data_IF_534672864511
#
_entry.id   IF_534672864511
#
_cell.length_a   1.000
_cell.length_b   1.000
_cell.length_c   1.000
_cell.angle_alpha   90.00
_cell.angle_beta   90.00
_cell.angle_gamma   90.00
#
_symmetry.space_group_name_H-M   'P 1'
#
loop_
_entity.id
_entity.type
_entity.pdbx_description
1 polymer ?
#
# COMPACT_ATOMS: atom_id res chain seq x y z
N UNK A 1 15.85 -31.39 12.28
CA UNK A 1 14.68 -30.70 12.79
C UNK A 1 15.44 -29.16 11.97
N UNK A 2 14.76 -28.24 11.34
CA UNK A 2 15.21 -26.74 11.37
C UNK A 2 15.42 -26.08 12.82
N UNK A 3 16.07 -25.46 12.93
CA UNK A 3 16.38 -24.10 13.79
C UNK A 3 15.04 -23.40 14.46
N UNK A 4 14.49 -23.21 13.22
CA UNK A 4 12.98 -22.34 13.28
C UNK A 4 12.04 -23.30 13.85
N UNK A 5 11.86 -24.58 13.80
CA UNK A 5 11.41 -25.30 14.66
C UNK A 5 11.41 -25.82 16.13
N UNK A 6 12.66 -25.74 17.08
CA UNK A 6 12.94 -25.34 18.35
C UNK A 6 12.42 -24.49 18.59
N UNK A 7 12.67 -22.60 17.62
CA UNK A 7 11.97 -21.56 18.76
C UNK A 7 10.77 -21.83 18.32
N UNK A 8 9.77 -22.07 17.59
CA UNK A 8 8.35 -22.09 17.60
C UNK A 8 7.93 -23.16 18.48
N UNK A 9 8.19 -24.32 19.10
CA UNK A 9 8.06 -25.21 20.11
C UNK A 9 8.59 -24.54 21.46
N UNK A 10 10.08 -23.88 21.53
CA UNK A 10 9.85 -23.26 22.75
C UNK A 10 9.31 -22.04 22.73
N UNK A 11 8.48 -21.36 21.85
CA UNK A 11 7.48 -20.53 22.05
C UNK A 11 5.77 -21.22 22.66
N UNK A 12 5.88 -22.36 21.65
CA UNK A 12 4.57 -22.63 22.53
C UNK A 12 4.29 -23.16 23.48
N UNK A 13 5.54 -23.97 24.10
CA UNK A 13 6.26 -24.36 25.84
C UNK A 13 5.69 -22.98 26.78
N UNK A 14 5.89 -22.21 25.98
CA UNK A 14 6.10 -20.72 26.76
C UNK A 14 4.57 -20.14 26.93
N UNK A 15 3.77 -20.44 26.11
CA UNK A 15 2.55 -20.27 25.59
C UNK A 15 1.30 -20.79 26.44
N UNK A 16 1.98 -22.00 26.46
CA UNK A 16 0.91 -23.40 27.54
C UNK A 16 1.91 -22.97 29.22
N UNK A 17 2.69 -22.62 29.42
CA UNK A 17 3.25 -22.38 30.56
C UNK A 17 2.26 -21.12 31.13
N UNK A 18 2.15 -19.98 30.54
CA UNK A 18 1.21 -18.90 31.26
C UNK A 18 -0.43 -19.46 31.32
N UNK A 19 -0.87 -19.99 30.33
CA UNK A 19 -1.87 -20.89 30.47
C UNK A 19 -2.25 -21.77 31.90
N UNK A 20 -1.11 -22.60 32.28
CA UNK A 20 -1.38 -23.56 33.50
C UNK A 20 -0.99 -22.31 34.68
N UNK A 21 -0.51 -21.20 34.57
CA UNK A 21 0.06 -19.89 35.55
C UNK A 21 -1.37 -19.08 36.05
N UNK A 22 -2.82 -19.66 34.92
CA UNK A 22 -3.77 -18.69 34.79
C UNK A 22 -4.16 -17.43 33.69
N UNK A 23 -2.88 -17.30 33.15
CA UNK A 23 -2.70 -16.20 32.19
C UNK A 23 -2.79 -16.47 30.85
N UNK A 24 -4.04 -15.97 30.22
CA UNK A 24 -4.49 -16.36 28.89
C UNK A 24 -3.45 -15.47 27.62
N UNK A 25 -2.82 -15.95 26.89
CA UNK A 25 -1.72 -15.30 26.37
C UNK A 25 -2.46 -15.08 24.86
N UNK A 26 -3.63 -15.00 24.92
CA UNK A 26 -4.21 -14.46 23.62
C UNK A 26 -5.99 -13.54 24.22
N UNK A 27 -5.75 -12.84 25.23
CA UNK A 27 -7.00 -11.55 25.58
C UNK A 27 -7.57 -11.10 24.85
N UNK A 28 -9.22 -10.64 25.25
CA UNK A 28 -9.92 -10.42 23.74
C UNK A 28 -9.99 -8.51 24.64
N UNK A 29 -9.71 -8.24 25.86
CA UNK A 29 -10.06 -7.41 26.35
C UNK A 29 -8.69 -6.41 26.61
N UNK A 30 -8.03 -5.91 25.88
CA UNK A 30 -6.95 -5.20 25.55
C UNK A 30 -7.01 -3.61 24.37
N UNK A 31 -7.46 -2.62 25.83
CA UNK A 31 -7.90 -1.68 25.28
C UNK A 31 -7.05 -0.32 25.37
N UNK A 32 -5.86 -0.12 24.39
CA UNK A 32 -4.81 1.23 24.34
C UNK A 32 -5.66 2.57 24.30
N UNK A 33 -5.54 3.75 25.76
CA UNK A 33 -5.95 4.52 24.90
C UNK A 33 -5.38 5.46 23.78
N UNK A 34 -4.05 5.07 23.91
CA UNK A 34 -3.52 6.25 22.78
C UNK A 34 -2.95 5.20 21.74
N UNK A 35 -2.09 5.86 20.90
CA UNK A 35 -1.29 5.15 20.26
C UNK A 35 0.45 5.62 20.01
N UNK A 36 1.50 5.03 19.70
CA UNK A 36 2.16 5.55 19.85
C UNK A 36 3.08 7.18 19.08
N UNK A 37 2.12 7.17 18.16
CA UNK A 37 2.20 7.99 17.27
C UNK A 37 2.24 9.61 17.45
N UNK A 38 0.58 9.38 18.44
CA UNK A 38 -0.17 10.41 18.88
C UNK A 38 0.86 10.94 20.41
N UNK A 39 1.66 9.89 20.72
CA UNK A 39 1.98 9.89 22.35
C UNK A 39 3.42 10.69 21.41
N UNK A 40 4.10 10.58 20.48
CA UNK A 40 5.43 11.24 20.21
C UNK A 40 4.88 12.16 19.87
N UNK A 41 3.74 12.69 18.82
CA UNK A 41 3.70 13.99 17.84
C UNK A 41 3.29 14.91 19.37
N UNK A 42 2.82 15.10 20.23
CA UNK A 42 2.13 15.44 20.83
C UNK A 42 3.02 16.07 21.82
N UNK A 43 3.96 14.88 22.52
CA UNK A 43 4.88 15.08 23.86
C UNK A 43 6.14 14.69 23.71
N UNK A 44 6.77 14.73 22.38
CA UNK A 44 8.11 14.46 21.90
C UNK A 44 9.18 15.83 22.09
N UNK A 45 8.15 16.93 21.73
CA UNK A 45 9.14 18.01 22.09
C UNK A 45 9.39 18.64 23.45
N UNK A 46 8.75 17.64 24.19
CA UNK A 46 8.89 18.35 25.73
C UNK A 46 9.66 17.70 26.56
N UNK A 47 10.59 18.70 27.62
CA UNK A 47 11.42 17.73 28.38
C UNK A 47 10.64 16.97 29.80
N UNK A 48 11.74 16.75 30.43
CA UNK A 48 11.64 15.66 31.91
C UNK A 48 10.84 16.37 32.53
N UNK A 49 10.84 17.53 33.36
CA UNK A 49 10.44 18.24 33.89
C UNK A 49 8.85 18.65 33.63
N UNK A 50 8.82 18.89 32.38
CA UNK A 50 7.49 19.07 31.87
C UNK A 50 6.54 17.90 31.84
N UNK A 51 6.75 16.84 31.28
CA UNK A 51 6.34 15.42 31.03
C UNK A 51 6.24 14.79 33.03
N UNK A 52 6.94 15.28 34.31
CA UNK A 52 6.62 14.96 35.11
C UNK A 52 5.87 15.82 36.11
N UNK A 53 5.35 16.97 35.46
CA UNK A 53 4.52 17.71 35.78
C UNK A 53 2.67 17.51 34.83
N UNK A 54 2.71 16.65 34.30
CA UNK A 54 1.76 16.31 33.23
C UNK A 54 0.60 15.61 34.40
N UNK A 55 1.25 14.57 35.69
CA UNK A 55 0.92 13.72 36.46
C UNK A 55 -0.29 12.67 35.59
N UNK A 56 -0.16 12.45 34.18
CA UNK A 56 -0.81 11.53 33.30
C UNK A 56 -0.37 10.48 33.51
N UNK A 57 -1.09 9.40 33.35
CA UNK A 57 -1.02 7.50 32.73
C UNK A 57 -1.29 7.78 31.42
N UNK A 58 -0.69 6.72 30.77
CA UNK A 58 -0.66 6.50 29.11
C UNK A 58 -0.54 5.28 28.77
N UNK A 59 -1.80 4.56 28.30
CA UNK A 59 -1.91 3.21 27.08
C UNK A 59 -1.88 3.26 26.17
N UNK A 60 -0.79 2.09 25.82
CA UNK A 60 -0.56 2.01 24.38
C UNK A 60 -0.22 0.42 24.36
N UNK A 61 -0.59 -0.06 23.38
CA UNK A 61 -0.16 -1.72 22.59
C UNK A 61 0.53 -1.39 21.37
N UNK A 62 1.15 -2.80 21.54
CA UNK A 62 2.32 -2.88 20.28
C UNK A 62 2.96 -3.89 20.67
N UNK A 63 3.60 -4.21 19.73
CA UNK A 63 4.31 -5.46 19.06
C UNK A 63 5.81 -4.86 19.53
N UNK A 64 6.55 -6.27 20.66
CA UNK A 64 7.93 -6.31 20.82
C UNK A 64 9.02 -6.23 19.79
N UNK A 65 9.80 -5.22 19.48
CA UNK A 65 10.60 -4.83 18.23
C UNK A 65 11.94 -5.35 18.80
N UNK A 66 12.02 -4.95 20.15
CA UNK A 66 13.26 -5.07 20.56
C UNK A 66 13.17 -5.00 22.45
N UNK A 67 14.03 -6.37 22.90
CA UNK A 67 14.04 -5.68 24.55
C UNK A 67 16.01 -5.74 25.05
N UNK A 68 16.17 -5.10 25.56
CA UNK A 68 17.74 -4.65 26.33
C UNK A 68 17.43 -4.95 28.07
N UNK A 69 17.46 -5.81 28.33
CA UNK A 69 17.57 -6.20 29.69
C UNK A 69 18.79 -6.00 30.72
N UNK A 70 18.79 -5.70 31.62
CA UNK A 70 19.67 -5.26 32.76
C UNK A 70 19.84 -5.92 34.08
N UNK A 71 19.15 -7.01 34.04
CA UNK A 71 18.78 -7.33 35.40
C UNK A 71 17.16 -7.40 35.92
N UNK A 72 17.02 -6.05 36.71
CA UNK A 72 16.11 -5.99 37.87
C UNK A 72 15.20 -4.54 36.61
N UNK A 73 15.63 -4.09 35.65
CA UNK A 73 15.38 -3.30 34.96
C UNK A 73 15.13 -3.85 33.35
N UNK A 74 14.77 -3.29 31.91
CA UNK A 74 14.60 -3.23 30.40
C UNK A 74 14.07 -2.56 30.09
N UNK A 75 14.75 -1.83 28.63
CA UNK A 75 13.99 -1.16 27.60
C UNK A 75 13.61 -2.28 26.49
N UNK A 76 12.23 -1.66 26.25
CA UNK A 76 11.32 -2.66 25.30
C UNK A 76 10.89 -1.42 24.51
N UNK A 77 11.10 -1.73 23.11
CA UNK A 77 10.35 -1.17 21.78
C UNK A 77 9.03 -1.71 21.43
N UNK A 78 8.31 -0.77 21.41
CA UNK A 78 6.76 -1.51 21.01
C UNK A 78 6.50 -0.87 19.75
N UNK A 79 6.05 -1.23 18.86
CA UNK A 79 5.46 -0.37 17.60
C UNK A 79 4.02 -1.01 17.22
N UNK A 80 3.48 -0.05 16.99
CA UNK A 80 1.83 -0.26 16.32
C UNK A 80 1.13 0.29 14.70
N UNK A 81 0.31 0.52 14.43
CA UNK A 81 0.45 1.02 13.59
C UNK A 81 0.60 2.22 13.03
N UNK A 82 0.96 3.26 13.82
CA UNK A 82 1.34 5.10 13.88
C UNK A 82 2.56 4.65 14.08
N UNK A 83 3.55 4.24 15.06
CA UNK A 83 4.68 4.33 15.12
C UNK A 83 5.76 3.33 16.27
N UNK A 84 7.00 3.85 16.81
CA UNK A 84 7.34 3.34 17.53
C UNK A 84 8.08 4.13 18.59
N UNK A 85 7.74 3.21 20.06
CA UNK A 85 7.68 4.00 21.51
C UNK A 85 8.44 3.00 22.34
N UNK A 86 9.68 3.78 22.90
CA UNK A 86 10.55 3.24 24.28
C UNK A 86 9.09 2.83 25.52
N UNK A 87 9.34 2.02 25.84
CA UNK A 87 8.80 1.81 27.23
C UNK A 87 9.81 1.22 28.56
N UNK A 88 9.60 1.54 29.64
CA UNK A 88 10.87 1.30 30.86
C UNK A 88 10.22 0.19 31.22
N UNK A 89 10.84 -1.14 31.57
CA UNK A 89 9.87 -2.01 32.73
C UNK A 89 11.07 -2.03 34.13
N UNK A 90 10.51 -2.07 34.92
CA UNK A 90 11.69 -1.98 36.42
C UNK A 90 10.91 -2.78 37.63
N UNK A 91 11.43 -3.41 37.67
CA UNK A 91 10.92 -4.44 38.96
C UNK A 91 10.34 -3.77 40.19
N UNK A 92 11.22 -2.88 40.75
CA UNK A 92 10.80 -2.14 41.85
C UNK A 92 8.99 -1.56 41.38
N UNK A 93 9.00 -1.08 40.70
CA UNK A 93 7.95 -0.32 40.12
C UNK A 93 6.43 -1.44 39.40
N UNK A 94 6.57 -2.61 39.17
CA UNK A 94 6.11 -3.64 38.54
C UNK A 94 5.68 -4.97 39.68
N UNK A 95 6.76 -4.71 40.81
CA UNK A 95 6.41 -5.93 41.47
C UNK A 95 6.97 -7.15 40.99
N UNK A 96 7.26 -8.23 41.87
CA UNK A 96 7.64 -9.69 41.53
C UNK A 96 6.93 -10.64 40.26
N UNK A 97 5.39 -10.41 40.36
CA UNK A 97 5.12 -11.65 39.37
C UNK A 97 4.88 -10.68 38.53
N UNK A 98 4.53 -9.66 38.01
CA UNK A 98 4.72 -8.92 36.70
C UNK A 98 5.70 -9.33 36.21
N UNK A 99 6.89 -8.72 37.15
CA UNK A 99 8.34 -8.80 36.64
C UNK A 99 9.03 -9.91 35.88
N UNK A 100 8.43 -11.41 36.34
CA UNK A 100 8.81 -12.30 36.15
C UNK A 100 7.50 -12.81 34.77
N UNK A 101 6.02 -12.23 34.47
CA UNK A 101 5.74 -12.28 33.28
C UNK A 101 6.29 -11.53 31.87
N UNK A 102 7.40 -10.05 32.40
CA UNK A 102 7.61 -9.55 31.46
C UNK A 102 9.11 -10.63 31.07
N UNK A 103 9.88 -11.54 32.01
CA UNK A 103 10.78 -12.35 31.63
C UNK A 103 10.75 -13.58 30.89
N UNK A 104 9.32 -13.67 30.54
CA UNK A 104 8.52 -14.67 29.21
C UNK A 104 8.20 -14.01 28.01
N UNK A 105 8.40 -12.70 27.83
CA UNK A 105 8.11 -11.75 26.83
C UNK A 105 9.10 -12.56 25.45
N UNK A 106 8.40 -12.35 24.50
CA UNK A 106 9.64 -12.26 23.39
C UNK A 106 9.40 -11.45 22.53
N UNK A 107 10.43 -11.15 21.44
CA UNK A 107 10.34 -10.65 19.99
C UNK A 107 9.57 -10.93 19.48
N UNK A 108 8.80 -10.05 18.69
CA UNK A 108 7.52 -10.46 18.33
C UNK A 108 5.88 -10.49 18.81
N UNK A 109 5.99 -10.75 20.00
CA UNK A 109 4.76 -10.74 20.78
C UNK A 109 4.14 -9.42 21.08
N UNK A 110 3.28 -9.07 21.46
CA UNK A 110 2.02 -8.04 21.20
C UNK A 110 1.67 -7.64 22.94
N UNK A 111 2.21 -6.48 23.36
CA UNK A 111 2.06 -6.17 24.84
C UNK A 111 0.94 -4.82 25.07
N UNK A 112 0.33 -5.33 25.68
CA UNK A 112 -0.11 -3.60 26.21
C UNK A 112 0.70 -3.19 27.57
N UNK A 113 0.63 -1.77 27.49
CA UNK A 113 1.63 -1.05 28.68
C UNK A 113 0.82 0.50 29.06
N UNK A 114 0.69 0.31 30.60
CA UNK A 114 0.28 1.80 31.00
C UNK A 114 1.40 2.00 32.48
N UNK A 115 1.19 3.24 32.03
CA UNK A 115 2.24 4.58 32.99
C UNK A 115 2.81 5.94 32.66
N UNK A 116 3.15 6.65 33.08
CA UNK A 116 3.49 7.68 32.83
C UNK A 116 4.76 8.15 31.87
N UNK A 117 4.83 9.35 31.59
CA UNK A 117 6.12 9.32 30.31
C UNK A 117 7.27 10.20 31.23
N UNK A 118 8.43 9.84 30.76
CA UNK A 118 9.22 10.62 31.09
C UNK A 118 10.39 10.56 30.11
N UNK A 119 11.56 11.11 30.22
CA UNK A 119 12.81 11.39 29.45
C UNK A 119 14.25 10.64 30.14
N UNK A 120 14.55 9.85 29.55
CA UNK A 120 16.21 8.88 29.34
C UNK A 120 16.90 10.11 29.70
N UNK A 121 18.20 9.29 30.44
CA UNK A 121 19.35 9.90 30.11
C UNK A 121 19.87 10.47 28.33
N UNK A 122 19.42 9.89 27.86
CA UNK A 122 19.89 9.68 26.35
C UNK A 122 18.62 10.76 25.92
N UNK A 123 17.63 11.55 26.61
CA UNK A 123 16.41 12.37 26.18
C UNK A 123 15.31 11.40 25.06
N UNK A 124 15.29 10.34 25.27
CA UNK A 124 14.60 9.67 24.38
C UNK A 124 13.31 9.61 25.39
N UNK A 125 12.24 10.17 24.72
CA UNK A 125 10.60 10.18 24.93
C UNK A 125 10.51 8.24 25.39
N UNK A 126 9.90 8.26 26.45
CA UNK A 126 9.54 6.75 26.80
C UNK A 126 8.59 6.61 28.15
N UNK A 127 7.45 5.38 28.23
CA UNK A 127 6.64 4.99 28.66
C UNK A 127 7.03 4.51 30.10
N UNK A 128 7.18 4.58 31.00
CA UNK A 128 7.28 4.12 32.66
C UNK A 128 6.23 3.20 32.74
N UNK A 129 6.12 1.99 32.80
CA UNK A 129 5.56 0.70 32.77
C UNK A 129 4.91 0.70 33.77
N UNK A 130 3.98 0.66 34.69
CA UNK A 130 3.34 0.87 35.90
C UNK A 130 2.61 -0.72 35.81
N UNK A 131 1.63 -0.36 34.68
CA UNK A 131 1.01 -1.88 34.46
C UNK A 131 1.25 -2.76 33.35
N UNK A 132 1.70 -4.02 32.91
CA UNK A 132 1.58 -4.86 31.60
C UNK A 132 0.65 -5.75 31.63
N UNK A 133 -0.13 -5.90 30.28
CA UNK A 133 -0.24 -7.45 29.93
C UNK A 133 -0.01 -7.85 28.77
N UNK A 134 0.12 -9.23 28.66
CA UNK A 134 0.52 -9.91 26.84
C UNK A 134 -0.88 -9.87 26.39
N UNK A 135 -1.18 -9.15 25.36
CA UNK A 135 -2.32 -9.26 24.82
C UNK A 135 -1.81 -10.47 23.32
N UNK A 136 -0.97 -11.24 22.70
CA UNK A 136 -0.94 -11.94 22.12
C UNK A 136 0.52 -12.46 21.97
N UNK A 137 0.89 -13.36 22.70
CA UNK A 137 2.38 -14.62 22.26
C UNK A 137 2.06 -14.69 20.70
N UNK A 138 3.54 -14.39 20.38
CA UNK A 138 3.77 -14.62 19.37
C UNK A 138 4.94 -16.05 19.20
N UNK A 139 4.34 -16.81 18.28
CA UNK A 139 4.85 -18.70 18.24
C UNK A 139 6.05 -18.41 17.07
N UNK A 140 6.29 -17.86 16.16
CA UNK A 140 6.66 -17.74 14.77
C UNK A 140 7.94 -16.10 15.34
N UNK A 141 9.26 -16.26 15.31
CA UNK A 141 10.02 -15.50 15.57
C UNK A 141 9.91 -14.60 14.75
N UNK A 142 9.95 -12.94 14.86
CA UNK A 142 9.98 -12.01 13.77
C UNK A 142 11.74 -12.78 12.88
N UNK A 143 11.63 -12.34 11.19
CA UNK A 143 12.71 -12.39 10.76
C UNK A 143 13.74 -12.12 11.01
N UNK A 144 15.16 -11.79 10.88
CA UNK A 144 16.27 -11.56 11.74
C UNK A 144 16.31 -9.91 11.34
N UNK A 145 16.72 -9.24 12.49
CA UNK A 145 16.74 -8.10 13.19
C UNK A 145 17.52 -7.21 12.26
N UNK A 146 18.34 -7.41 11.49
CA UNK A 146 19.56 -6.46 11.28
C UNK A 146 19.54 -5.61 9.64
N UNK A 147 18.88 -6.83 8.60
CA UNK A 147 18.79 -6.52 7.45
C UNK A 147 17.56 -6.63 6.79
N UNK A 148 16.19 -6.62 7.90
CA UNK A 148 15.03 -6.65 7.38
C UNK A 148 14.98 -8.03 6.56
N UNK A 149 13.38 -8.33 5.82
CA UNK A 149 13.20 -8.83 4.80
C UNK A 149 13.76 -7.91 3.37
N UNK A 150 14.57 -8.76 3.34
CA UNK A 150 15.67 -7.77 2.03
C UNK A 150 15.11 -8.64 0.31
N UNK A 151 14.86 -9.67 0.33
CA UNK A 151 14.30 -10.89 -0.54
C UNK A 151 13.13 -10.56 -1.08
N UNK A 152 13.00 -9.81 -2.28
CA UNK A 152 11.71 -9.29 -2.78
C UNK A 152 10.99 -9.86 -3.01
N UNK A 153 11.11 -11.61 -3.09
CA UNK A 153 10.11 -12.38 -3.15
C UNK A 153 9.23 -13.26 -2.29
N UNK A 154 10.22 -12.87 -0.59
CA UNK A 154 9.71 -12.87 0.06
C UNK A 154 9.11 -12.04 1.20
N UNK A 155 9.44 -10.69 0.69
CA UNK A 155 8.46 -9.59 0.86
C UNK A 155 7.70 -9.51 -0.10
N UNK A 156 6.77 -9.88 -0.81
CA UNK A 156 5.57 -10.15 -1.82
C UNK A 156 4.81 -11.53 -1.31
N UNK A 157 5.77 -12.59 -1.14
CA UNK A 157 4.84 -14.24 -0.32
C UNK A 157 4.52 -13.75 1.17
N UNK A 158 5.22 -12.66 2.01
CA UNK A 158 4.92 -12.69 2.92
C UNK A 158 4.91 -10.95 3.75
N UNK A 159 3.62 -10.61 3.25
CA UNK A 159 3.53 -9.31 3.01
C UNK A 159 3.34 -8.92 4.29
N UNK A 160 2.73 -9.65 5.58
CA UNK A 160 2.61 -8.97 6.60
C UNK A 160 3.83 -8.76 7.61
N UNK A 161 5.02 -9.56 7.47
CA UNK A 161 6.13 -9.48 7.88
C UNK A 161 6.98 -8.02 7.00
N UNK A 162 6.95 -7.95 5.60
CA UNK A 162 7.51 -6.79 4.82
C UNK A 162 7.06 -5.60 5.68
N UNK A 163 5.66 -5.79 5.81
CA UNK A 163 5.13 -4.39 7.20
C UNK A 163 5.82 -4.32 7.86
N UNK A 164 5.64 -5.54 8.95
CA UNK A 164 6.47 -5.29 10.19
C UNK A 164 7.71 -4.55 10.35
N UNK A 165 8.43 -5.01 9.52
CA UNK A 165 10.09 -5.09 9.13
C UNK A 165 10.48 -3.62 8.40
N UNK A 166 9.39 -3.42 7.42
CA UNK A 166 9.85 -2.46 5.97
C UNK A 166 9.00 -1.05 6.65
N UNK A 167 9.17 -0.21 7.81
CA UNK A 167 7.90 0.68 7.94
C UNK A 167 8.14 2.03 6.34
N UNK A 168 8.58 2.24 5.62
CA UNK A 168 8.94 2.50 4.64
C UNK A 168 7.58 1.83 3.52
N UNK A 169 7.15 0.59 3.58
CA UNK A 169 5.91 -0.06 2.68
C UNK A 169 4.45 0.06 3.43
N UNK A 170 4.51 0.51 4.66
CA UNK A 170 3.20 0.89 5.36
C UNK A 170 2.82 2.25 4.65
N UNK A 171 3.93 3.29 4.45
CA UNK A 171 3.77 4.90 3.75
C UNK A 171 3.34 4.57 2.53
N UNK A 172 4.18 3.47 1.85
CA UNK A 172 3.52 3.32 0.33
C UNK A 172 2.38 2.89 0.40
N UNK A 173 1.43 1.84 1.21
CA UNK A 173 0.01 1.60 1.29
C UNK A 173 -0.26 2.23 1.99
N UNK A 174 -0.19 3.50 2.79
CA UNK A 174 -1.22 4.65 3.00
C UNK A 174 -1.38 5.84 2.01
N UNK A 175 -0.02 6.35 1.27
CA UNK A 175 -0.37 7.04 -0.16
C UNK A 175 -1.14 6.39 -0.93
N UNK A 176 -1.07 5.15 -1.01
CA UNK A 176 -1.95 4.30 -1.98
C UNK A 176 -3.61 4.39 -1.66
N UNK A 177 -3.77 4.42 -0.35
CA UNK A 177 -5.02 4.69 0.28
C UNK A 177 -5.68 6.08 -0.57
N UNK A 178 -4.66 6.86 0.20
CA UNK A 178 -4.55 8.50 -0.22
C UNK A 178 -5.17 8.75 -1.71
N UNK A 179 -3.91 8.14 -2.69
CA UNK A 179 -4.77 8.38 -4.20
C UNK A 179 -5.71 7.56 -4.40
N UNK A 180 -6.57 6.51 -3.64
CA UNK A 180 -7.58 6.47 -4.08
C UNK A 180 -8.83 6.99 -3.28
N UNK A 181 -8.77 7.45 -2.82
CA UNK A 181 -9.51 8.36 -1.92
C UNK A 181 -9.55 9.90 -2.94
N UNK A 182 -8.59 10.52 -3.37
CA UNK A 182 -8.23 12.09 -3.81
C UNK A 182 -9.06 11.21 -5.61
N UNK A 183 -8.83 9.91 -5.97
CA UNK A 183 -9.28 9.90 -7.34
C UNK A 183 -10.71 9.62 -7.33
N UNK A 184 -11.26 9.10 -6.38
CA UNK A 184 -12.89 9.28 -6.35
C UNK A 184 -13.12 10.79 -6.56
N UNK A 185 -12.44 11.58 -5.05
CA UNK A 185 -12.96 12.60 -5.03
C UNK A 185 -13.00 13.52 -6.31
N UNK A 186 -11.94 13.35 -7.25
CA UNK A 186 -11.51 14.47 -8.30
C UNK A 186 -12.85 14.45 -8.68
N UNK A 187 -13.36 13.05 -9.49
CA UNK A 187 -14.27 12.81 -10.34
C UNK A 187 -15.86 12.97 -9.62
N UNK A 188 -16.28 12.87 -8.93
CA UNK A 188 -16.90 13.23 -8.00
C UNK A 188 -17.01 14.82 -7.80
N UNK A 189 -16.54 15.26 -8.43
CA UNK A 189 -16.43 17.07 -8.03
C UNK A 189 -16.72 17.36 -8.98
N UNK A 190 -16.80 17.02 -10.38
CA UNK A 190 -16.66 17.01 -11.86
C UNK A 190 -17.83 15.92 -12.48
N UNK A 191 -18.66 15.90 -11.70
CA UNK A 191 -19.94 15.11 -11.69
C UNK A 191 -20.12 13.69 -12.60
N UNK A 192 -19.01 13.22 -12.03
CA UNK A 192 -19.32 11.61 -12.77
C UNK A 192 -19.22 10.67 -11.66
N UNK A 193 -20.48 10.16 -12.25
CA UNK A 193 -21.07 9.04 -11.18
C UNK A 193 -20.22 7.70 -11.04
N UNK A 194 -19.34 7.31 -9.86
CA UNK A 194 -19.08 5.80 -9.48
C UNK A 194 -19.70 4.93 -9.38
N UNK A 195 -19.40 3.91 -10.82
CA UNK A 195 -20.44 2.89 -11.12
C UNK A 195 -19.66 1.06 -10.62
N UNK A 196 -20.71 0.44 -10.30
CA UNK A 196 -19.66 -0.85 -10.35
C UNK A 196 -20.69 -2.28 -12.20
N UNK A 197 -19.63 -1.80 -12.81
CA UNK A 197 -20.12 -3.17 -13.59
C UNK A 197 -19.59 -4.66 -13.00
N UNK A 198 -20.71 -5.69 -14.00
CA UNK A 198 -19.86 -6.93 -13.77
C UNK A 198 -18.39 -7.31 -13.66
N UNK A 199 -17.64 -8.01 -12.72
CA UNK A 199 -16.45 -8.62 -13.54
C UNK A 199 -16.47 -10.14 -13.80
N UNK A 200 -17.48 -10.86 -13.83
CA UNK A 200 -17.63 -12.24 -14.87
C UNK A 200 -18.29 -11.79 -16.25
N UNK A 201 -17.88 -11.77 -17.16
CA UNK A 201 -18.13 -11.27 -18.62
C UNK A 201 -18.54 -12.54 -18.87
N UNK A 202 -20.18 -12.89 -19.96
CA UNK A 202 -20.34 -14.02 -21.08
C UNK A 202 -19.26 -14.25 -21.96
N UNK A 203 -18.82 -12.97 -22.41
CA UNK A 203 -18.25 -12.99 -23.48
C UNK A 203 -16.74 -11.94 -23.52
N UNK A 204 -15.55 -12.26 -23.40
CA UNK A 204 -14.26 -11.33 -23.36
C UNK A 204 -14.30 -9.79 -24.38
N UNK A 205 -14.13 -8.77 -23.88
CA UNK A 205 -13.81 -7.99 -24.60
C UNK A 205 -13.09 -6.40 -23.79
N UNK A 206 -13.02 -5.10 -24.42
CA UNK A 206 -12.70 -4.02 -23.78
C UNK A 206 -10.91 -3.79 -23.58
N UNK A 207 -10.60 -4.74 -23.99
CA UNK A 207 -8.62 -5.16 -24.01
C UNK A 207 -8.25 -6.16 -25.05
N UNK A 208 -7.05 -5.99 -25.59
CA UNK A 208 -6.35 -7.05 -25.94
C UNK A 208 -5.54 -7.99 -24.83
N UNK A 209 -6.34 -8.96 -24.15
CA UNK A 209 -5.52 -9.68 -23.17
C UNK A 209 -6.05 -10.89 -22.95
N UNK A 210 -5.38 -12.25 -22.69
CA UNK A 210 -5.81 -13.23 -22.26
C UNK A 210 -6.66 -13.36 -21.20
N UNK A 211 -7.77 -13.82 -21.28
CA UNK A 211 -8.88 -13.77 -20.05
C UNK A 211 -8.11 -15.32 -19.17
N UNK A 212 -8.81 -15.29 -17.50
CA UNK A 212 -9.08 -16.25 -16.81
C UNK A 212 -10.82 -16.34 -16.77
N UNK A 213 -10.29 -18.27 -17.16
CA UNK A 213 -11.90 -18.95 -17.46
C UNK A 213 -12.63 -19.54 -16.33
N UNK A 214 -13.66 -19.37 -15.45
CA UNK A 214 -14.46 -20.22 -14.86
C UNK A 214 -15.82 -20.43 -15.28
N UNK A 215 -16.45 -21.18 -13.98
CA UNK A 215 -17.71 -21.86 -14.46
C UNK A 215 -18.48 -21.66 -13.83
N UNK A 216 -20.05 -21.49 -14.39
CA UNK A 216 -21.02 -21.17 -13.13
C UNK A 216 -21.98 -22.55 -13.28
N UNK A 217 -21.55 -23.40 -12.13
CA UNK A 217 -22.36 -24.39 -12.12
C UNK A 217 -23.63 -24.85 -12.09
N UNK A 218 -24.43 -24.05 -11.76
CA UNK A 218 -25.86 -24.03 -11.35
C UNK A 218 -26.68 -23.57 -13.34
N UNK A 219 -26.09 -22.78 -13.99
CA UNK A 219 -26.60 -22.21 -15.17
C UNK A 219 -25.57 -22.95 -16.05
N UNK A 220 -24.90 -23.36 -15.72
CA UNK A 220 -24.41 -24.66 -16.78
C UNK A 220 -23.65 -23.42 -17.70
N UNK A 221 -22.77 -22.43 -17.60
CA UNK A 221 -22.20 -21.57 -18.50
C UNK A 221 -20.40 -21.29 -18.52
N UNK A 222 -20.01 -21.05 -19.20
CA UNK A 222 -18.80 -20.48 -19.17
C UNK A 222 -18.48 -19.38 -18.80
N UNK A 223 -17.80 -18.42 -17.88
CA UNK A 223 -17.99 -16.82 -17.81
C UNK A 223 -16.13 -16.75 -17.37
N UNK A 224 -15.92 -15.28 -18.32
CA UNK A 224 -14.37 -15.12 -18.09
C UNK A 224 -14.52 -13.78 -16.52
N UNK A 225 -13.39 -13.54 -15.75
CA UNK A 225 -13.02 -12.91 -15.46
C UNK A 225 -12.66 -11.59 -16.17
N UNK A 226 -13.51 -10.00 -16.03
CA UNK A 226 -13.07 -9.16 -17.02
C UNK A 226 -11.78 -8.80 -17.28
N UNK A 227 -11.39 -9.06 -18.22
CA UNK A 227 -10.06 -8.27 -18.78
C UNK A 227 -10.25 -6.14 -18.78
N UNK A 228 -11.29 -5.79 -18.68
CA UNK A 228 -11.80 -4.53 -19.00
C UNK A 228 -13.09 -4.04 -18.44
N UNK A 229 -13.74 -3.24 -18.10
CA UNK A 229 -14.97 -2.98 -17.99
C UNK A 229 -15.58 -1.89 -19.10
N UNK A 230 -14.67 -1.59 -20.30
CA UNK A 230 -15.51 -0.50 -20.98
C UNK A 230 -16.40 -0.94 -21.58
N UNK A 231 -16.70 -2.13 -22.01
CA UNK A 231 -18.07 -2.51 -22.53
C UNK A 231 -19.24 -2.12 -21.87
N UNK A 232 -19.02 -2.25 -20.94
CA UNK A 232 -20.07 -1.94 -19.98
C UNK A 232 -20.48 -0.58 -19.59
N UNK A 233 -19.46 -0.40 -19.32
CA UNK A 233 -19.35 1.13 -18.63
C UNK A 233 -19.99 2.25 -20.06
N UNK A 234 -19.63 1.86 -21.25
CA UNK A 234 -20.26 2.56 -22.72
C UNK A 234 -21.59 1.86 -23.02
N UNK A 235 -22.46 0.79 -21.73
CA UNK A 235 -23.45 0.77 -21.75
C UNK A 235 -24.74 1.49 -21.34
N UNK A 236 -24.30 2.02 -20.21
CA UNK A 236 -24.49 2.77 -19.09
C UNK A 236 -24.75 4.22 -19.85
N UNK A 237 -23.14 4.64 -20.26
CA UNK A 237 -23.36 6.13 -21.20
C UNK A 237 -24.83 5.51 -22.41
N UNK A 238 -24.81 4.93 -23.58
CA UNK A 238 -26.19 4.32 -23.85
C UNK A 238 -27.15 4.45 -23.38
N UNK A 239 -26.98 4.05 -22.25
CA UNK A 239 -28.31 4.63 -21.19
C UNK A 239 -28.30 5.71 -20.70
N UNK A 240 -28.06 6.93 -20.71
CA UNK A 240 -27.91 8.11 -20.34
C UNK A 240 -26.91 8.39 -19.59
N UNK A 241 -26.45 7.73 -19.08
CA UNK A 241 -25.29 8.31 -18.06
C UNK A 241 -24.10 9.07 -18.33
N UNK A 242 -24.31 10.11 -18.89
CA UNK A 242 -23.26 10.51 -19.54
C UNK A 242 -21.97 10.98 -18.80
N UNK A 243 -21.51 10.95 -17.41
CA UNK A 243 -19.99 10.67 -17.24
C UNK A 243 -20.21 9.70 -16.36
N UNK A 244 -19.07 8.90 -16.05
CA UNK A 244 -19.37 7.67 -15.36
C UNK A 244 -17.87 7.16 -15.10
N UNK A 245 -17.72 7.09 -14.07
CA UNK A 245 -15.92 5.85 -13.46
C UNK A 245 -16.09 4.93 -12.93
N UNK A 246 -14.93 3.80 -13.18
CA UNK A 246 -14.99 2.80 -12.11
C UNK A 246 -13.66 2.71 -11.79
N UNK A 247 -13.58 2.73 -10.73
CA UNK A 247 -12.36 2.27 -9.70
C UNK A 247 -12.54 0.64 -9.49
N UNK A 248 -11.89 -0.38 -10.50
CA UNK A 248 -11.91 -1.79 -10.34
C UNK A 248 -11.07 -2.53 -10.52
N UNK A 249 -11.10 -4.09 -10.17
CA UNK A 249 -10.20 -5.19 -10.55
C UNK A 249 -10.17 -5.40 -11.98
N UNK A 250 -9.21 -5.51 -13.06
CA UNK A 250 -9.54 -6.34 -14.19
C UNK A 250 -8.35 -7.41 -13.75
N UNK A 251 -8.56 -8.54 -14.69
CA UNK A 251 -8.00 -9.57 -14.21
C UNK A 251 -7.42 -10.11 -15.83
N UNK A 252 -5.63 -10.56 -16.14
CA UNK A 252 -5.16 -10.48 -17.03
C UNK A 252 -4.37 -11.92 -16.86
N UNK A 253 -4.57 -12.89 -17.96
CA UNK A 253 -3.77 -14.42 -17.51
C UNK A 253 -2.51 -14.30 -18.64
N UNK A 254 -1.85 -13.64 -17.90
CA UNK A 254 -0.24 -13.07 -18.01
C UNK A 254 0.71 -13.54 -17.19
N UNK A 255 2.24 -13.27 -17.63
CA UNK A 255 2.81 -13.56 -16.63
C UNK A 255 2.76 -12.74 -15.86
N UNK A 256 3.92 -12.69 -14.67
CA UNK A 256 4.20 -11.72 -13.55
C UNK A 256 5.41 -11.19 -13.92
N UNK A 257 5.50 -9.75 -13.84
CA UNK A 257 6.99 -8.88 -13.28
C UNK A 257 6.70 -8.11 -12.89
N UNK A 258 8.07 -7.19 -12.88
CA UNK A 258 8.30 -5.97 -12.10
C UNK A 258 7.06 -5.10 -11.89
N UNK A 259 6.19 -5.09 -13.23
CA UNK A 259 4.98 -4.43 -13.80
C UNK A 259 3.82 -4.91 -13.87
N UNK A 260 3.94 -5.85 -14.02
CA UNK A 260 2.55 -6.56 -14.17
C UNK A 260 1.97 -7.64 -13.27
N UNK A 261 0.89 -7.81 -12.92
CA UNK A 261 -0.04 -8.32 -11.50
C UNK A 261 -0.91 -8.95 -12.36
N UNK A 262 -1.41 -10.65 -12.56
CA UNK A 262 -2.32 -10.86 -12.93
C UNK A 262 -3.80 -10.72 -12.07
N UNK A 263 -4.01 -9.73 -11.65
CA UNK A 263 -5.24 -9.01 -11.58
C UNK A 263 -4.28 -7.45 -10.85
N UNK A 264 -4.89 -6.62 -11.12
CA UNK A 264 -4.70 -5.28 -10.98
C UNK A 264 -5.79 -4.02 -10.86
N UNK A 265 -5.52 -3.20 -10.41
CA UNK A 265 -6.67 -1.98 -10.13
C UNK A 265 -6.61 -1.16 -10.85
N UNK A 266 -7.77 -0.87 -12.48
CA UNK A 266 -7.54 0.22 -13.08
C UNK A 266 -8.62 0.91 -13.03
N UNK A 267 -8.65 2.22 -13.17
CA UNK A 267 -9.99 3.41 -13.21
C UNK A 267 -10.16 3.20 -14.98
N UNK A 268 -11.16 3.13 -15.25
CA UNK A 268 -11.56 4.05 -16.33
C UNK A 268 -12.72 4.76 -16.29
N UNK A 269 -13.04 5.74 -17.04
CA UNK A 269 -14.35 6.71 -16.90
C UNK A 269 -14.37 7.20 -18.35
N UNK A 270 -15.87 6.90 -18.02
CA UNK A 270 -16.13 7.43 -20.11
C UNK A 270 -17.20 9.30 -20.00
N UNK A 271 -17.30 10.34 -20.67
CA UNK A 271 -17.50 11.43 -20.82
C UNK A 271 -18.32 11.78 -22.36
N UNK A 272 -19.52 11.61 -22.11
CA UNK A 272 -20.50 11.92 -23.16
C UNK A 272 -20.16 13.36 -23.58
N UNK A 273 -20.02 13.40 -25.09
CA UNK A 273 -20.04 14.81 -25.99
C UNK A 273 -18.41 15.38 -25.69
N UNK A 274 -17.43 14.49 -24.98
CA UNK A 274 -16.15 14.90 -24.83
C UNK A 274 -15.27 14.56 -25.94
N UNK A 275 -14.55 14.35 -26.35
CA UNK A 275 -13.40 13.69 -27.11
C UNK A 275 -12.04 13.93 -26.43
N UNK A 276 -10.84 12.96 -27.02
CA UNK A 276 -9.41 12.69 -26.63
C UNK A 276 -8.99 13.99 -25.86
N UNK A 277 -9.14 14.87 -26.71
CA UNK A 277 -8.36 16.55 -26.32
C UNK A 277 -8.91 17.00 -25.25
N UNK A 278 -10.29 16.40 -24.81
CA UNK A 278 -10.97 16.87 -23.07
C UNK A 278 -10.47 15.78 -22.52
N UNK A 279 -10.16 14.45 -22.94
CA UNK A 279 -9.49 13.53 -21.86
C UNK A 279 -8.01 13.32 -21.48
N UNK A 280 -7.16 14.29 -22.71
CA UNK A 280 -6.30 14.15 -21.97
C UNK A 280 -5.88 15.86 -21.43
N UNK A 281 -6.93 16.71 -21.35
CA UNK A 281 -7.13 17.98 -20.20
C UNK A 281 -7.69 17.41 -18.92
N UNK A 282 -8.60 16.51 -18.78
CA UNK A 282 -8.52 15.91 -17.79
C UNK A 282 -7.71 14.99 -16.98
N UNK A 283 -6.82 14.25 -17.83
CA UNK A 283 -5.86 13.49 -16.83
C UNK A 283 -4.67 14.02 -16.80
N UNK A 284 -4.52 15.18 -17.37
CA UNK A 284 -3.13 16.55 -17.10
C UNK A 284 -3.59 16.98 -15.57
N UNK A 285 -5.28 17.63 -15.48
CA UNK A 285 -5.53 17.73 -14.23
C UNK A 285 -5.49 16.68 -13.09
N UNK A 286 -5.50 15.81 -13.59
CA UNK A 286 -6.11 14.54 -12.61
C UNK A 286 -4.38 13.98 -11.92
N UNK A 287 -3.67 14.23 -12.27
CA UNK A 287 -2.00 13.68 -12.44
C UNK A 287 -1.26 14.98 -11.95
N UNK A 288 -1.97 16.34 -11.98
CA UNK A 288 -1.43 17.31 -11.59
C UNK A 288 -1.79 17.07 -9.61
N UNK A 289 -2.96 17.02 -9.94
CA UNK A 289 -3.95 17.35 -8.74
C UNK A 289 -3.21 16.46 -7.47
N UNK A 290 -3.12 15.08 -7.77
CA UNK A 290 -2.66 14.18 -7.07
C UNK A 290 -1.22 14.23 -6.84
N UNK A 291 -0.74 15.02 -7.92
CA UNK A 291 1.29 15.69 -6.79
C UNK A 291 1.25 16.25 -6.18
N UNK A 292 0.87 17.35 -6.60
CA UNK A 292 0.39 18.55 -5.37
C UNK A 292 -0.37 18.07 -3.93
N UNK A 293 -1.55 17.36 -4.18
CA UNK A 293 -1.91 17.45 -2.64
C UNK A 293 -1.45 16.15 -2.18
N UNK A 294 -0.63 15.29 -2.63
CA UNK A 294 0.43 14.09 -1.63
C UNK A 294 1.72 14.61 -1.26
N UNK A 295 2.24 15.29 -2.09
CA UNK A 295 3.63 16.01 -2.31
C UNK A 295 4.24 17.18 -1.68
N UNK A 296 3.00 18.30 -2.33
CA UNK A 296 3.22 19.62 -2.04
C UNK A 296 3.36 20.39 -3.03
N UNK A 297 3.86 19.49 -4.05
CA UNK A 297 4.25 20.14 -5.68
C UNK A 297 4.32 19.13 -6.89
N UNK A 298 4.39 19.52 -7.77
CA UNK A 298 3.98 18.65 -8.74
C UNK A 298 5.38 18.03 -9.48
N UNK A 299 6.37 18.38 -8.93
CA UNK A 299 7.97 17.26 -8.99
C UNK A 299 7.95 16.46 -7.68
N UNK A 300 8.18 15.66 -8.65
CA UNK A 300 8.74 13.79 -7.81
C UNK A 300 10.17 13.41 -8.36
N UNK A 301 10.54 12.50 -7.51
CA UNK A 301 11.81 12.01 -7.99
C UNK A 301 10.80 10.67 -7.91
N UNK A 302 11.82 9.79 -9.26
CA UNK A 302 11.08 8.38 -9.47
C UNK A 302 12.26 7.80 -9.61
N UNK A 303 13.74 6.78 -8.74
CA UNK A 303 14.34 5.95 -9.27
C UNK A 303 15.86 7.07 -9.59
N UNK A 304 15.92 8.11 -9.23
CA UNK A 304 16.72 8.88 -9.02
C UNK A 304 16.73 10.07 -10.31
N UNK A 305 15.47 9.61 -10.97
CA UNK A 305 14.51 10.75 -12.23
C UNK A 305 13.61 11.72 -11.77
N UNK A 306 14.19 13.52 -11.68
CA UNK A 306 13.42 13.95 -11.68
C UNK A 306 11.74 14.21 -12.48
N UNK A 307 10.82 13.60 -12.07
CA UNK A 307 8.91 13.95 -12.88
C UNK A 307 8.47 15.03 -12.88
N UNK A 308 8.42 15.99 -13.92
CA UNK A 308 7.35 16.82 -13.25
C UNK A 308 6.12 16.56 -13.85
N UNK A 309 4.85 16.99 -12.71
CA UNK A 309 3.50 16.45 -13.49
C UNK A 309 2.72 17.56 -13.88
N UNK A 310 3.09 19.03 -13.70
CA UNK A 310 2.56 19.99 -14.21
C UNK A 310 2.26 20.24 -15.57
N UNK A 311 0.92 20.45 -16.04
CA UNK A 311 0.22 20.50 -16.89
C UNK A 311 1.29 21.92 -17.91
N UNK A 312 1.11 22.03 -19.19
CA UNK A 312 0.82 21.29 -19.73
C UNK A 312 1.76 20.55 -20.41
N UNK A 313 1.04 18.86 -21.06
CA UNK A 313 2.43 17.63 -21.40
C UNK A 313 2.70 17.47 -22.74
N UNK A 314 3.47 17.41 -22.69
CA UNK A 314 3.99 17.25 -24.19
C UNK A 314 2.87 16.46 -25.23
N UNK A 315 2.70 16.77 -26.51
CA UNK A 315 1.81 15.83 -27.27
C UNK A 315 2.66 15.41 -29.00
N UNK A 316 2.25 14.42 -29.18
CA UNK A 316 3.35 13.74 -30.09
C UNK A 316 1.99 12.86 -30.90
N UNK A 317 2.02 12.97 -32.18
CA UNK A 317 1.58 11.90 -32.49
C UNK A 317 2.54 10.69 -33.04
N UNK A 318 2.09 9.45 -32.93
CA UNK A 318 3.04 8.62 -33.04
C UNK A 318 3.49 8.62 -34.02
N UNK A 319 3.44 9.22 -35.48
CA UNK A 319 4.76 9.48 -36.20
C UNK A 319 5.36 9.90 -36.12
N UNK A 320 5.23 11.03 -35.37
CA UNK A 320 6.26 12.21 -35.45
C UNK A 320 7.09 11.69 -33.79
N UNK A 321 6.67 11.20 -32.90
CA UNK A 321 7.19 9.91 -32.34
C UNK A 321 7.96 9.04 -32.62
N UNK A 322 7.85 8.50 -33.62
CA UNK A 322 8.87 7.35 -34.14
C UNK A 322 9.93 8.48 -35.41
N UNK A 323 9.82 9.35 -36.11
CA UNK A 323 10.34 10.42 -36.41
C UNK A 323 11.59 10.89 -35.70
N UNK A 324 10.93 11.95 -34.82
CA UNK A 324 11.64 12.11 -33.62
C UNK A 324 12.80 11.65 -32.96
N UNK A 325 12.48 10.34 -32.22
CA UNK A 325 13.28 9.14 -31.36
C UNK A 325 14.19 8.16 -32.32
N UNK A 326 13.30 7.57 -32.99
CA UNK A 326 13.98 6.36 -33.99
C UNK A 326 14.38 6.48 -34.88
N UNK A 327 14.16 8.07 -35.56
CA UNK A 327 14.75 8.41 -36.38
C UNK A 327 14.30 7.74 -38.48
N UNK A 328 13.33 7.19 -38.44
CA UNK A 328 12.35 6.27 -39.15
C UNK A 328 11.55 7.19 -39.94
N UNK A 329 10.86 6.73 -41.06
CA UNK A 329 10.20 7.38 -41.93
C UNK A 329 8.79 6.43 -41.91
N UNK A 330 8.04 7.30 -40.78
CA UNK A 330 6.72 6.42 -40.54
C UNK A 330 6.43 6.06 -42.07
N UNK A 331 5.99 7.01 -42.85
CA UNK A 331 5.35 6.61 -44.22
C UNK A 331 5.85 5.68 -45.11
N UNK A 332 6.81 4.82 -44.40
CA UNK A 332 7.51 3.83 -44.86
C UNK A 332 7.58 2.58 -44.10
N UNK A 333 6.19 2.82 -43.45
CA UNK A 333 6.06 1.68 -42.09
C UNK A 333 4.68 1.50 -42.07
N UNK A 334 4.05 -0.43 -42.14
CA UNK A 334 3.00 -0.99 -42.14
C UNK A 334 2.74 -0.44 -40.97
N UNK A 335 1.53 -0.08 -40.44
CA UNK A 335 0.72 0.36 -39.25
C UNK A 335 1.26 -0.85 -37.97
N UNK A 336 1.82 -1.86 -37.95
CA UNK A 336 1.86 -2.99 -37.52
C UNK A 336 3.42 -2.70 -36.87
N UNK A 337 3.94 -2.35 -38.01
CA UNK A 337 5.55 -2.06 -37.74
C UNK A 337 5.73 -0.40 -37.78
N UNK A 338 5.29 0.52 -37.55
CA UNK A 338 4.69 1.43 -36.68
C UNK A 338 4.71 1.19 -35.08
N UNK A 339 3.60 0.76 -34.85
CA UNK A 339 3.41 0.27 -33.67
C UNK A 339 4.50 -0.08 -32.88
N UNK A 340 5.19 -1.43 -33.51
CA UNK A 340 6.23 -2.36 -32.66
C UNK A 340 7.16 -1.23 -32.78
N UNK A 341 7.96 -0.49 -33.40
CA UNK A 341 9.02 0.47 -33.32
C UNK A 341 8.57 1.42 -32.98
N UNK A 342 7.43 1.83 -32.20
CA UNK A 342 7.47 2.77 -31.28
C UNK A 342 7.26 2.13 -29.80
N UNK A 343 7.11 0.87 -29.75
CA UNK A 343 6.72 0.47 -28.28
C UNK A 343 8.74 -0.17 -28.01
N UNK A 344 9.60 -0.85 -28.95
CA UNK A 344 10.54 -1.26 -28.75
C UNK A 344 11.80 0.86 -28.85
N UNK A 345 11.48 1.37 -29.34
CA UNK A 345 12.73 2.22 -29.54
C UNK A 345 12.08 3.82 -29.52
N UNK A 346 10.86 3.78 -28.67
CA UNK A 346 10.60 4.88 -28.60
C UNK A 346 9.84 5.27 -27.43
N UNK A 347 9.17 4.64 -26.61
CA UNK A 347 8.49 4.06 -25.58
C UNK A 347 9.39 4.68 -24.38
N UNK A 348 10.74 3.69 -24.32
CA UNK A 348 11.32 3.75 -23.10
C UNK A 348 12.18 4.94 -22.98
N UNK A 349 12.12 6.01 -24.27
CA UNK A 349 12.82 7.38 -24.12
C UNK A 349 12.03 8.54 -23.69
N UNK A 350 10.78 7.64 -23.42
CA UNK A 350 9.56 9.07 -23.42
C UNK A 350 9.25 8.98 -21.46
N UNK A 351 10.75 9.87 -21.12
CA UNK A 351 10.90 10.03 -19.12
C UNK A 351 9.61 11.03 -18.85
N UNK A 352 9.45 12.13 -19.46
CA UNK A 352 8.41 13.11 -18.49
C UNK A 352 7.11 12.58 -19.61
N UNK A 353 5.99 12.57 -18.67
CA UNK A 353 4.57 12.54 -18.83
C UNK A 353 4.69 13.28 -20.66
N UNK A 354 4.08 12.38 -21.04
CA UNK A 354 4.11 12.88 -22.62
C UNK A 354 2.19 12.12 -22.76
N UNK A 355 1.68 13.17 -23.87
CA UNK A 355 0.77 11.91 -24.63
C UNK A 355 1.26 11.86 -25.83
N UNK A 356 0.53 10.48 -26.33
CA UNK A 356 1.28 10.20 -27.78
C UNK A 356 -0.27 10.09 -27.76
N UNK A 357 -0.39 10.17 -29.44
CA UNK A 357 -1.87 10.34 -30.13
C UNK A 357 -2.07 9.88 -31.67
N UNK A 358 -2.91 9.27 -32.46
CA UNK A 358 -3.08 8.95 -33.81
C UNK A 358 -2.60 7.58 -33.84
N UNK A 359 -3.33 6.71 -32.89
CA UNK A 359 -2.52 5.44 -33.20
C UNK A 359 -3.18 4.44 -34.28
N UNK A 360 -2.66 3.64 -34.99
CA UNK A 360 -3.13 3.13 -36.06
C UNK A 360 -4.50 2.45 -35.85
N UNK A 361 -5.31 2.37 -36.86
CA UNK A 361 -7.32 1.94 -36.83
C UNK A 361 -6.48 0.49 -36.61
N UNK A 362 -5.72 -0.15 -37.04
CA UNK A 362 -5.76 -1.77 -36.93
C UNK A 362 -5.28 -2.51 -35.57
N UNK A 363 -4.79 -1.23 -34.37
CA UNK A 363 -4.64 -1.57 -33.22
C UNK A 363 -6.06 -0.95 -32.35
N UNK A 364 -6.71 -0.03 -32.82
CA UNK A 364 -7.46 0.41 -31.91
C UNK A 364 -8.71 0.38 -32.10
N UNK A 365 -9.32 -0.90 -31.79
CA UNK A 365 -10.90 -1.48 -33.10
C UNK A 365 -12.02 -0.68 -32.11
N UNK A 366 -11.55 -0.15 -31.05
CA UNK A 366 -12.97 0.38 -30.16
C UNK A 366 -12.90 1.86 -30.55
N UNK A 367 -12.16 2.69 -31.37
CA UNK A 367 -11.68 4.11 -30.72
C UNK A 367 -12.36 4.67 -32.20
N UNK A 368 -12.71 5.93 -31.99
CA UNK A 368 -12.98 6.52 -33.31
C UNK A 368 -11.96 6.97 -34.47
N UNK A 369 -12.20 6.83 -35.71
CA UNK A 369 -11.19 6.94 -36.40
C UNK A 369 -11.34 8.71 -36.66
N UNK A 370 -10.29 9.09 -36.73
CA UNK A 370 -9.96 10.87 -37.64
C UNK A 370 -11.00 11.17 -38.57
N UNK A 371 -11.03 12.40 -38.54
CA UNK A 371 -12.26 13.31 -39.26
C UNK A 371 -11.06 13.07 -40.46
#
# INVERSE_FOLDING_TARGET
>A
MSDENIYIDQRKKKAQGLRQQGTNPYPQNIKPAHTAGQILKEFDAKKGPELEKLKKTFSVAGRVMFIRSFGKAAFVKIRDFTGQLQVYFDKQTLGDEPFEQFKALDTGDIIWVEGPLFRTKTDELTLKAQNFKLAAKSVRPLPEKWHGLQDVEARYRQRYLDLIVNPKVRQTFAIRSQVLTLLRDFFLKRDFFEVETPMMHPIQGGAAAKPFVTHHNKLDMDLYLRIAPELYLKRLVVGGLERVFEIGRNFRNEGISTQHNPEFTMLEFYWAYANYEDLMKLTEALTQELAQTIHGKTEIEYQGTRLDFKAPYPRLTMPEAVQKFAKKDPAKLSAEKLLAVFEEEVEPKLIQPTFVTQFPTVVSPLARRND
#
